data_IF_091626777848
#
_entry.id   IF_091626777848
#
_cell.length_a   1.000
_cell.length_b   1.000
_cell.length_c   1.000
_cell.angle_alpha   90.00
_cell.angle_beta   90.00
_cell.angle_gamma   90.00
#
_symmetry.space_group_name_H-M   'P 1'
#
loop_
_entity.id
_entity.type
_entity.pdbx_description
1 polymer ?
#
# COMPACT_ATOMS: atom_id res chain seq x y z
N UNK A 1 -8.49 -8.05 -0.99
CA UNK A 1 -7.52 -8.09 -1.01
C UNK A 1 -6.42 -9.13 -0.01
N UNK A 2 -6.32 -10.37 -0.63
CA UNK A 2 -5.20 -11.28 -0.13
C UNK A 2 -3.57 -11.11 -0.03
N UNK A 3 -3.32 -9.76 -0.04
CA UNK A 3 -2.42 -9.64 0.03
C UNK A 3 -1.30 -9.91 1.71
N UNK A 4 -0.50 -10.12 1.48
CA UNK A 4 0.46 -9.45 3.05
C UNK A 4 0.60 -8.23 3.91
N UNK A 5 0.50 -8.32 4.90
CA UNK A 5 0.58 -6.87 5.87
C UNK A 5 1.83 -6.26 5.51
N UNK A 6 1.88 -5.08 5.37
CA UNK A 6 3.16 -4.22 6.07
C UNK A 6 3.38 -4.57 7.00
N UNK A 7 4.34 -3.73 7.77
CA UNK A 7 4.95 -3.68 9.29
C UNK A 7 3.81 -3.51 10.27
N UNK A 8 2.40 -2.71 9.98
CA UNK A 8 1.56 -2.61 10.87
C UNK A 8 0.86 -3.42 11.04
N UNK A 9 1.11 -4.66 10.26
CA UNK A 9 0.09 -5.94 9.98
C UNK A 9 -1.30 -5.54 9.87
N UNK A 10 -1.90 -4.52 9.46
CA UNK A 10 -3.01 -4.44 8.92
C UNK A 10 -3.38 -5.24 7.79
N UNK A 11 -4.37 -6.40 7.75
CA UNK A 11 -4.44 -6.77 6.62
C UNK A 11 -5.69 -6.25 5.26
N UNK A 12 -6.04 -6.67 4.26
CA UNK A 12 -6.57 -5.86 3.32
C UNK A 12 -8.12 -6.71 3.75
N UNK A 13 -8.25 -7.58 4.52
CA UNK A 13 -9.42 -8.39 4.91
C UNK A 13 -9.81 -7.65 6.00
N UNK A 14 -9.09 -7.01 6.97
CA UNK A 14 -9.82 -6.42 8.25
C UNK A 14 -10.22 -5.06 7.77
N UNK A 15 -9.93 -4.20 6.62
CA UNK A 15 -9.83 -3.14 6.06
C UNK A 15 -11.86 -3.32 5.40
N UNK A 16 -11.79 -4.49 4.65
CA UNK A 16 -13.21 -4.77 4.22
C UNK A 16 -14.19 -4.92 4.83
N UNK A 17 -13.49 -5.56 6.46
CA UNK A 17 -14.62 -5.70 7.40
C UNK A 17 -14.74 -4.54 8.62
N UNK A 18 -14.22 -3.71 8.07
CA UNK A 18 -14.47 -2.22 9.16
C UNK A 18 -15.67 -1.91 9.10
N UNK A 19 -16.87 -2.04 8.81
CA UNK A 19 -17.89 -1.98 9.17
C UNK A 19 -18.11 -0.42 8.33
N UNK A 20 -19.35 0.56 8.38
CA UNK A 20 -19.71 1.54 7.50
C UNK A 20 -19.36 2.68 8.79
N UNK A 21 -19.04 2.40 9.76
CA UNK A 21 -18.12 4.04 10.83
C UNK A 21 -16.91 3.72 10.27
N UNK A 22 -16.40 2.66 10.36
CA UNK A 22 -14.71 2.09 10.18
C UNK A 22 -14.45 2.45 9.24
N UNK A 23 -14.96 2.55 7.92
CA UNK A 23 -14.49 2.99 7.15
C UNK A 23 -14.87 4.64 6.74
N UNK A 24 -15.48 4.91 7.48
CA UNK A 24 -15.20 6.39 7.64
C UNK A 24 -14.33 7.16 8.44
N UNK A 25 -14.17 5.97 9.71
CA UNK A 25 -12.78 7.06 10.49
C UNK A 25 -11.99 6.66 9.69
N UNK A 26 -11.34 5.21 8.88
CA UNK A 26 -10.12 5.06 7.98
C UNK A 26 -10.08 6.25 6.83
N UNK A 27 -11.73 6.80 6.41
CA UNK A 27 -11.27 8.19 5.23
C UNK A 27 -10.75 8.95 6.04
N UNK A 28 -11.60 9.60 7.12
CA UNK A 28 -10.36 10.66 8.01
C UNK A 28 -9.48 10.96 8.14
N UNK A 29 -8.34 9.39 8.67
CA UNK A 29 -7.06 9.67 8.78
C UNK A 29 -6.67 9.57 7.52
N UNK A 30 -7.21 9.49 6.38
CA UNK A 30 -6.71 9.10 4.72
C UNK A 30 -6.59 10.93 4.56
N UNK A 31 -7.99 11.79 4.50
CA UNK A 31 -7.89 12.77 4.34
C UNK A 31 -7.13 13.94 5.18
N UNK A 32 -7.52 13.36 6.53
CA UNK A 32 -6.38 14.71 7.08
C UNK A 32 -4.81 14.44 6.63
N UNK A 33 -4.38 12.99 6.26
CA UNK A 33 -2.89 12.89 6.17
C UNK A 33 -2.79 13.59 4.67
N UNK A 34 -3.72 13.43 3.73
CA UNK A 34 -3.62 14.07 2.88
C UNK A 34 -3.41 15.87 2.68
N UNK A 35 -4.39 16.49 3.47
CA UNK A 35 -4.39 17.68 4.34
C UNK A 35 -3.31 18.21 4.70
N UNK A 36 -2.41 17.75 5.51
CA UNK A 36 -1.71 18.31 6.23
C UNK A 36 -0.17 18.00 5.60
N UNK A 37 -0.24 17.22 4.33
CA UNK A 37 0.96 16.65 3.52
C UNK A 37 1.80 15.84 4.30
N UNK A 38 1.25 14.70 5.42
CA UNK A 38 2.11 13.97 6.43
C UNK A 38 1.44 12.72 6.67
N UNK A 39 2.56 11.68 6.11
CA UNK A 39 2.06 10.08 6.43
C UNK A 39 2.53 9.81 8.26
N UNK A 40 1.78 8.60 8.31
CA UNK A 40 2.29 8.20 9.50
C UNK A 40 3.60 7.57 9.11
N UNK A 41 4.30 7.44 10.82
CA UNK A 41 5.35 6.38 10.75
C UNK A 41 5.39 5.33 9.92
N UNK A 42 4.23 4.49 10.19
CA UNK A 42 4.10 3.10 9.79
C UNK A 42 4.05 3.48 8.35
N UNK A 43 3.27 3.90 7.41
CA UNK A 43 3.34 4.40 6.34
C UNK A 43 4.36 4.49 5.28
N UNK A 44 5.72 4.88 5.78
CA UNK A 44 6.48 5.12 5.57
C UNK A 44 7.79 3.78 5.58
N UNK A 45 6.97 2.69 5.98
CA UNK A 45 7.74 1.62 6.34
C UNK A 45 7.73 0.41 5.48
N UNK A 46 9.22 -0.49 5.19
CA UNK A 46 8.12 -1.87 4.82
C UNK A 46 9.31 -2.40 5.11
N UNK A 47 8.79 -3.72 4.59
CA UNK A 47 9.41 -5.64 4.59
C UNK A 47 9.71 -5.71 3.91
N UNK A 48 11.00 -5.63 3.53
CA UNK A 48 12.47 -5.97 2.19
C UNK A 48 12.21 -7.50 2.16
N UNK A 49 11.76 -8.10 1.36
CA UNK A 49 11.54 -9.96 1.17
C UNK A 49 12.09 -10.03 -0.06
N UNK A 50 13.22 -10.59 -0.26
CA UNK A 50 13.77 -11.47 -1.34
C UNK A 50 12.96 -12.33 -2.36
N UNK A 51 12.61 -12.44 -2.66
CA UNK A 51 11.95 -13.67 -3.74
C UNK A 51 12.85 -13.63 -5.14
N UNK A 52 13.52 -15.22 -4.65
CA UNK A 52 14.22 -15.88 -6.03
C UNK A 52 13.97 -15.86 -7.33
N UNK A 53 14.44 -15.43 -8.41
CA UNK A 53 14.11 -15.27 -9.77
C UNK A 53 13.63 -17.01 -10.02
N UNK A 54 13.10 -16.99 -11.01
CA UNK A 54 12.62 -18.37 -11.81
C UNK A 54 13.92 -19.04 -12.11
N UNK A 55 14.17 -20.21 -12.65
CA UNK A 55 15.31 -20.80 -13.44
C UNK A 55 16.53 -20.09 -12.97
N UNK A 56 16.80 -19.13 -11.47
CA UNK A 56 18.45 -19.39 -11.48
C UNK A 56 18.74 -20.07 -10.27
N UNK A 57 19.58 -21.01 -10.49
CA UNK A 57 20.35 -21.57 -9.40
C UNK A 57 21.42 -21.65 -8.02
N UNK A 58 21.60 -20.09 -8.49
CA UNK A 58 22.94 -19.25 -7.91
C UNK A 58 22.11 -18.59 -6.89
N UNK A 59 22.66 -18.79 -5.75
CA UNK A 59 22.58 -17.70 -4.61
C UNK A 59 23.36 -16.42 -4.38
N UNK A 60 23.49 -15.99 -5.55
CA UNK A 60 23.83 -14.49 -6.24
C UNK A 60 22.71 -13.27 -5.40
N UNK A 61 23.06 -12.35 -4.95
CA UNK A 61 22.13 -11.53 -4.79
C UNK A 61 21.46 -10.61 -5.81
N UNK A 62 22.15 -10.85 -6.90
CA UNK A 62 21.26 -10.46 -8.61
C UNK A 62 20.32 -11.58 -9.32
N UNK A 63 19.86 -12.83 -8.68
CA UNK A 63 19.40 -13.57 -8.68
C UNK A 63 17.89 -13.27 -7.92
N UNK A 64 17.68 -12.57 -6.77
CA UNK A 64 16.74 -12.04 -6.23
C UNK A 64 16.43 -10.75 -6.61
N UNK A 65 14.60 -10.73 -6.52
CA UNK A 65 13.80 -9.52 -6.84
C UNK A 65 13.35 -9.33 -5.59
N UNK A 66 14.18 -8.08 -4.87
CA UNK A 66 13.39 -7.29 -3.25
C UNK A 66 11.66 -7.01 -3.86
N UNK A 67 10.84 -7.91 -3.21
CA UNK A 67 9.23 -6.99 -2.56
C UNK A 67 9.31 -5.98 -1.49
N UNK A 68 8.79 -4.85 -1.69
CA UNK A 68 8.40 -4.43 -0.37
C UNK A 68 6.60 -4.61 0.23
N UNK A 69 6.63 -4.78 1.38
CA UNK A 69 5.16 -5.10 1.78
C UNK A 69 5.35 -4.10 2.65
N UNK A 70 4.42 -2.76 1.86
CA UNK A 70 4.20 -1.97 2.94
C UNK A 70 2.31 -1.98 3.37
N UNK A 71 2.26 -0.68 4.50
CA UNK A 71 1.23 -0.74 4.83
C UNK A 71 0.18 -0.62 3.76
N UNK A 72 -1.11 -1.55 4.09
CA UNK A 72 -2.24 -1.53 3.50
C UNK A 72 -3.06 -0.30 3.30
N UNK A 73 -2.99 0.42 4.33
CA UNK A 73 -4.03 1.38 4.33
C UNK A 73 -3.20 2.74 3.91
N UNK A 74 -1.46 2.89 3.48
CA UNK A 74 -0.88 3.42 2.65
C UNK A 74 -1.61 3.14 1.34
N UNK A 75 -1.46 2.03 0.87
CA UNK A 75 -1.64 1.91 -0.55
C UNK A 75 -3.05 1.80 -1.00
N UNK A 76 -4.41 2.43 -0.11
CA UNK A 76 -5.74 2.65 -0.05
C UNK A 76 -5.34 4.12 -0.68
N UNK A 77 -4.72 4.96 0.11
CA UNK A 77 -4.42 6.09 -0.42
C UNK A 77 -3.85 6.79 -1.53
N UNK A 78 -2.68 5.86 -1.70
CA UNK A 78 -2.38 5.86 -3.05
C UNK A 78 -2.86 5.41 -4.42
N UNK A 79 -3.85 4.35 -4.36
CA UNK A 79 -4.61 4.19 -4.81
C UNK A 79 -5.72 5.09 -5.40
N UNK A 80 -6.06 5.48 -4.46
CA UNK A 80 -7.22 6.74 -4.10
C UNK A 80 -6.69 7.83 -5.12
N UNK A 81 -4.94 8.72 -4.82
CA UNK A 81 -4.77 9.82 -5.62
C UNK A 81 -4.13 9.10 -7.10
N UNK A 82 -3.73 7.97 -7.41
CA UNK A 82 -3.80 7.64 -8.92
C UNK A 82 -5.15 7.31 -9.51
N UNK A 83 -6.31 6.83 -9.17
CA UNK A 83 -7.47 7.39 -9.90
C UNK A 83 -8.02 8.55 -9.99
N UNK A 84 -7.49 9.55 -9.07
CA UNK A 84 -8.30 10.78 -9.43
C UNK A 84 -6.92 11.81 -10.36
N UNK A 85 -5.99 11.07 -10.34
CA UNK A 85 -4.59 11.53 -11.39
C UNK A 85 -4.48 11.15 -12.69
N UNK A 86 -5.29 9.87 -12.96
CA UNK A 86 -5.90 9.08 -13.85
C UNK A 86 -7.46 10.27 -14.73
N UNK A 87 -8.19 10.38 -13.62
CA UNK A 87 -9.45 10.88 -13.97
C UNK A 87 -9.11 11.91 -14.91
N UNK A 88 -8.06 13.25 -14.26
CA UNK A 88 -7.11 14.05 -14.71
C UNK A 88 -7.02 14.34 -16.25
N UNK A 89 -5.97 13.40 -16.09
CA UNK A 89 -5.43 12.37 -17.05
C UNK A 89 -6.30 12.66 -18.89
N UNK A 90 -6.97 11.37 -18.46
CA UNK A 90 -7.82 11.18 -19.58
C UNK A 90 -9.02 12.00 -19.77
N UNK A 91 -9.26 13.01 -18.90
CA UNK A 91 -10.29 13.59 -19.32
C UNK A 91 -10.23 14.80 -20.06
N UNK A 92 -8.43 14.94 -20.72
CA UNK A 92 -7.70 15.97 -21.40
C UNK A 92 -7.35 15.77 -22.82
N UNK A 93 -7.65 14.26 -22.85
CA UNK A 93 -7.31 13.39 -24.13
C UNK A 93 -9.01 13.24 -24.55
#
# INVERSE_FOLDING_TARGET
MTKSPGPDGVFGRMLENLGHRGKLRLLDIINLSWKIGRLPAEWKRAIIIPIKKAGKNNWSPKDFRPIALTSTTCKIMEKMILIRIQYFWTART
#
